data_IF_649025145559
#
_entry.id   IF_649025145559
#
_cell.length_a   1.000
_cell.length_b   1.000
_cell.length_c   1.000
_cell.angle_alpha   90.00
_cell.angle_beta   90.00
_cell.angle_gamma   90.00
#
_symmetry.space_group_name_H-M   'P 1'
#
loop_
_entity.id
_entity.type
_entity.pdbx_description
1 polymer ?
#
# COMPACT_ATOMS: atom_id res chain seq x y z
N UNK A 1 -6.61 10.89 -9.45
CA UNK A 1 -6.23 11.15 -10.07
C UNK A 1 -5.10 11.82 -10.42
N UNK A 2 -4.41 12.56 -9.21
CA UNK A 2 -3.57 13.87 -9.49
C UNK A 2 -2.25 13.13 -8.70
N UNK A 3 -1.12 13.07 -9.74
CA UNK A 3 0.47 12.88 -9.00
C UNK A 3 1.38 13.76 -8.57
N UNK A 4 2.25 14.25 -7.94
CA UNK A 4 3.27 15.40 -7.88
C UNK A 4 4.94 14.63 -8.16
N UNK A 5 5.50 15.27 -8.92
CA UNK A 5 7.14 15.46 -9.39
C UNK A 5 7.57 16.44 -8.21
N UNK A 6 8.67 15.61 -7.73
CA UNK A 6 9.43 16.43 -6.88
C UNK A 6 10.95 16.25 -7.42
N UNK A 7 11.47 16.94 -7.67
CA UNK A 7 13.01 16.86 -8.13
C UNK A 7 13.93 18.38 -7.55
N UNK A 8 15.41 17.81 -7.59
CA UNK A 8 16.26 18.84 -7.35
C UNK A 8 16.38 19.75 -9.08
N UNK A 9 16.13 20.64 -9.15
CA UNK A 9 16.46 21.24 -10.49
C UNK A 9 17.52 21.47 -11.49
N UNK A 10 18.90 21.11 -10.95
CA UNK A 10 19.87 20.62 -11.71
C UNK A 10 19.23 19.42 -12.93
N UNK A 11 18.58 18.73 -12.01
CA UNK A 11 18.08 17.37 -12.66
C UNK A 11 16.88 17.66 -13.66
N UNK A 12 16.18 17.94 -12.89
CA UNK A 12 15.02 18.80 -13.86
C UNK A 12 15.30 19.25 -15.18
N UNK A 13 16.19 20.00 -14.95
CA UNK A 13 16.84 21.09 -16.16
C UNK A 13 17.38 19.88 -17.60
N UNK A 14 17.75 19.09 -16.72
CA UNK A 14 18.99 18.32 -17.35
C UNK A 14 17.80 16.55 -18.07
N UNK A 15 16.87 16.38 -17.62
CA UNK A 15 15.90 15.61 -18.29
C UNK A 15 15.22 15.88 -19.13
N UNK A 16 14.54 15.24 -20.43
CA UNK A 16 13.86 15.67 -21.22
C UNK A 16 12.66 15.42 -20.79
N UNK A 17 11.51 16.24 -21.15
CA UNK A 17 9.91 16.53 -20.62
C UNK A 17 9.24 15.00 -21.07
N UNK A 18 8.41 14.83 -19.93
CA UNK A 18 7.64 13.52 -19.81
C UNK A 18 6.98 12.95 -21.50
N UNK A 19 5.83 14.04 -21.36
CA UNK A 19 4.50 14.28 -22.40
C UNK A 19 4.74 15.45 -23.25
N UNK A 20 4.43 15.47 -23.92
CA UNK A 20 4.27 16.70 -25.21
C UNK A 20 3.04 17.30 -24.99
N UNK A 21 2.91 18.30 -25.16
CA UNK A 21 1.89 19.15 -24.89
C UNK A 21 1.24 20.88 -25.06
N UNK A 22 0.55 21.68 -24.70
CA UNK A 22 0.15 22.88 -24.49
C UNK A 22 0.82 23.34 -23.29
N UNK A 23 1.65 24.67 -23.49
CA UNK A 23 2.08 24.97 -22.04
C UNK A 23 3.68 24.91 -21.73
N UNK A 24 3.94 23.77 -22.12
CA UNK A 24 5.30 22.59 -21.73
C UNK A 24 6.02 22.96 -22.92
N UNK A 25 5.64 23.93 -24.33
CA UNK A 25 6.44 24.02 -25.43
C UNK A 25 6.53 25.55 -25.41
N UNK A 26 7.63 25.45 -25.63
CA UNK A 26 8.09 27.29 -26.25
C UNK A 26 8.06 27.67 -27.49
N UNK A 27 8.71 26.55 -28.54
CA UNK A 27 8.45 26.94 -30.14
C UNK A 27 8.28 25.68 -30.37
N UNK A 28 7.65 25.51 -31.80
CA UNK A 28 7.55 24.28 -32.31
C UNK A 28 7.83 24.74 -33.75
N UNK A 29 8.58 23.75 -34.56
CA UNK A 29 8.67 23.29 -36.06
C UNK A 29 8.94 22.12 -36.19
N UNK A 30 8.68 21.88 -37.52
CA UNK A 30 8.97 20.92 -38.28
C UNK A 30 10.67 19.73 -37.83
N UNK A 31 11.38 20.73 -38.02
CA UNK A 31 12.96 20.39 -37.51
C UNK A 31 13.34 20.55 -35.78
N UNK A 32 12.72 21.15 -35.35
CA UNK A 32 12.73 21.76 -33.90
C UNK A 32 12.17 22.22 -32.89
N UNK A 33 11.91 21.51 -31.56
CA UNK A 33 10.90 21.91 -30.71
C UNK A 33 12.01 22.41 -29.65
N UNK A 34 11.57 23.26 -28.74
CA UNK A 34 11.99 23.81 -28.06
C UNK A 34 10.99 23.98 -26.81
N UNK A 35 11.67 23.73 -25.48
CA UNK A 35 10.62 23.64 -24.22
C UNK A 35 10.68 24.34 -22.88
N UNK A 36 9.16 24.78 -22.74
CA UNK A 36 9.19 25.87 -21.59
C UNK A 36 10.64 25.94 -20.11
N UNK A 37 10.24 27.02 -19.29
CA UNK A 37 10.92 26.53 -18.02
C UNK A 37 10.27 26.06 -16.88
N UNK A 38 10.91 25.43 -16.08
CA UNK A 38 10.44 25.06 -14.97
C UNK A 38 9.33 25.89 -14.05
N UNK A 39 8.80 25.98 -13.38
CA UNK A 39 8.13 23.75 -13.26
C UNK A 39 7.20 23.58 -14.76
N UNK A 40 6.49 24.37 -15.68
CA UNK A 40 6.06 23.94 -17.14
C UNK A 40 6.23 22.94 -17.73
N UNK A 41 7.82 22.51 -18.03
CA UNK A 41 8.54 21.75 -18.97
C UNK A 41 7.84 20.83 -18.69
N UNK A 42 7.10 20.33 -17.33
CA UNK A 42 6.50 18.84 -17.12
C UNK A 42 5.34 19.12 -16.77
N UNK A 43 4.39 19.76 -17.74
CA UNK A 43 3.12 20.22 -17.02
C UNK A 43 2.61 20.20 -18.75
N UNK A 44 2.58 19.40 -19.19
CA UNK A 44 2.22 18.71 -20.66
C UNK A 44 0.10 19.43 -20.58
N UNK A 45 -0.05 20.25 -20.76
CA UNK A 45 -1.68 21.24 -21.51
C UNK A 45 -2.40 21.52 -20.26
N UNK A 46 -3.34 21.85 -20.20
CA UNK A 46 -4.54 22.22 -18.88
C UNK A 46 -4.28 21.23 -17.38
N UNK A 47 -3.71 21.85 -16.67
CA UNK A 47 -3.22 21.54 -15.11
C UNK A 47 -5.19 20.80 -14.95
N UNK A 48 -5.13 19.78 -14.22
CA UNK A 48 -5.85 19.70 -12.96
C UNK A 48 -6.06 20.11 -12.26
N UNK A 49 -6.47 21.13 -12.04
CA UNK A 49 -6.66 21.90 -11.47
C UNK A 49 -8.18 21.42 -10.27
N UNK A 50 -8.99 20.85 -10.56
CA UNK A 50 -9.97 20.31 -9.57
C UNK A 50 -8.99 19.46 -8.73
N UNK A 51 -8.53 18.10 -9.17
CA UNK A 51 -7.39 17.40 -8.59
C UNK A 51 -6.66 17.47 -7.83
N UNK A 52 -5.99 18.97 -7.97
CA UNK A 52 -4.88 19.44 -7.69
C UNK A 52 -5.29 20.34 -5.87
N UNK A 53 -6.49 21.17 -6.06
CA UNK A 53 -7.49 21.52 -5.01
C UNK A 53 -7.89 20.08 -4.04
N UNK A 54 -8.55 19.36 -4.44
CA UNK A 54 -8.76 18.11 -3.46
C UNK A 54 -7.59 17.42 -3.09
N UNK A 55 -6.51 17.51 -3.79
CA UNK A 55 -4.84 16.54 -2.69
C UNK A 55 -4.49 17.89 -1.50
N UNK A 56 -4.63 19.09 -2.17
CA UNK A 56 -3.97 20.28 -1.15
C UNK A 56 -4.90 19.70 0.35
N UNK A 57 -6.55 19.87 -0.12
CA UNK A 57 -7.31 19.74 1.20
C UNK A 57 -6.88 18.30 1.73
N UNK A 58 -6.37 17.19 1.18
CA UNK A 58 -6.31 15.72 1.64
C UNK A 58 -4.58 16.19 2.61
N UNK A 59 -3.87 16.71 2.21
CA UNK A 59 -2.00 17.55 2.75
C UNK A 59 -2.61 18.12 3.81
N UNK A 60 -3.70 19.15 3.81
CA UNK A 60 -3.89 20.23 4.88
C UNK A 60 -4.17 18.91 6.14
N UNK A 61 -5.18 18.48 5.71
CA UNK A 61 -6.11 17.18 6.79
C UNK A 61 -4.98 16.56 7.69
N UNK A 62 -3.91 16.04 6.96
CA UNK A 62 -2.53 15.10 7.25
C UNK A 62 -2.16 15.92 7.99
N UNK A 63 -1.77 17.11 7.91
CA UNK A 63 -0.88 17.97 8.46
C UNK A 63 -1.47 18.49 9.73
N UNK A 64 -3.08 19.21 9.93
CA UNK A 64 -3.71 19.30 10.98
C UNK A 64 -3.79 17.82 12.03
N UNK A 65 -4.01 16.77 11.25
CA UNK A 65 -3.62 15.68 12.50
C UNK A 65 -2.30 15.32 13.08
N UNK A 66 -1.27 15.66 12.37
CA UNK A 66 0.12 15.52 12.24
C UNK A 66 0.65 13.89 11.96
N UNK A 67 1.98 14.36 11.33
CA UNK A 67 2.60 13.19 10.80
C UNK A 67 2.72 12.18 11.73
N UNK A 68 3.28 12.70 13.24
CA UNK A 68 3.94 11.96 14.19
C UNK A 68 2.99 11.11 14.75
N UNK A 69 1.52 11.80 15.02
CA UNK A 69 0.55 11.12 15.60
C UNK A 69 0.06 10.19 14.72
N UNK A 70 0.21 10.04 13.53
CA UNK A 70 -0.45 9.09 12.66
C UNK A 70 0.18 7.87 12.33
N UNK A 71 1.49 8.47 12.19
CA UNK A 71 3.06 7.13 12.49
C UNK A 71 3.03 6.48 13.53
N UNK A 72 3.00 7.64 14.78
CA UNK A 72 2.69 6.40 16.27
C UNK A 72 1.39 5.78 16.42
N UNK A 73 0.09 6.24 15.70
CA UNK A 73 -0.95 5.43 15.80
C UNK A 73 -0.83 4.29 15.12
N UNK A 74 -0.47 4.19 13.72
CA UNK A 74 -0.36 3.26 12.80
C UNK A 74 0.92 1.90 13.36
N UNK A 75 1.74 2.48 14.13
CA UNK A 75 2.99 1.51 14.71
C UNK A 75 2.05 0.88 15.90
N UNK A 76 1.36 1.64 16.59
CA UNK A 76 0.84 0.95 17.82
C UNK A 76 0.03 -0.05 17.04
N UNK A 77 -1.16 0.11 16.37
CA UNK A 77 -2.10 -0.94 15.67
C UNK A 77 -1.08 -1.78 15.19
N UNK A 78 -0.17 -1.52 14.15
CA UNK A 78 0.99 -2.85 13.48
C UNK A 78 1.10 -3.42 14.68
N UNK A 79 1.68 -3.44 16.05
CA UNK A 79 2.25 -4.31 16.95
C UNK A 79 1.25 -4.76 17.17
N UNK A 80 0.17 -4.07 17.41
CA UNK A 80 -1.09 -4.73 18.57
C UNK A 80 -1.80 -6.29 17.04
N UNK A 81 -1.58 -5.90 16.09
CA UNK A 81 -2.37 -6.81 14.72
C UNK A 81 -1.08 -7.98 15.12
N UNK A 82 0.14 -7.57 14.79
CA UNK A 82 1.05 -8.89 14.57
C UNK A 82 0.96 -10.11 15.84
N UNK A 83 0.95 -9.00 17.35
CA UNK A 83 0.67 -9.54 18.24
C UNK A 83 -0.39 -10.30 18.51
N UNK A 84 -1.65 -10.46 18.11
CA UNK A 84 -2.77 -10.93 18.11
C UNK A 84 -2.89 -12.62 16.72
N UNK A 85 -2.54 -11.92 15.47
CA UNK A 85 -2.05 -12.63 14.45
C UNK A 85 -0.96 -13.74 14.55
N UNK A 86 -0.20 -13.61 15.62
CA UNK A 86 0.96 -14.90 16.13
C UNK A 86 -0.01 -15.29 16.71
N UNK A 87 -0.92 -15.10 17.66
CA UNK A 87 -1.52 -16.31 18.49
C UNK A 87 -2.28 -17.43 17.51
N UNK A 88 -2.59 -16.93 15.92
CA UNK A 88 -3.33 -18.15 15.54
C UNK A 88 -2.55 -18.70 14.88
N UNK A 89 -3.36 -20.30 15.14
CA UNK A 89 -2.53 -21.87 14.92
C UNK A 89 -1.91 -21.88 13.06
N UNK A 90 -1.14 -21.82 12.83
CA UNK A 90 -0.68 -21.81 11.38
C UNK A 90 -0.21 -20.51 10.48
N UNK A 91 -0.32 -19.29 11.26
CA UNK A 91 -0.21 -18.23 10.63
C UNK A 91 1.71 -17.99 10.17
N UNK A 92 1.30 -17.74 9.26
CA UNK A 92 2.86 -17.20 9.27
C UNK A 92 2.48 -15.40 8.44
N UNK A 93 3.69 -14.94 9.18
CA UNK A 93 3.58 -13.17 8.93
C UNK A 93 4.74 -12.96 7.45
N UNK A 94 4.83 -11.84 6.43
CA UNK A 94 5.99 -11.78 5.64
C UNK A 94 6.43 -10.63 6.77
N UNK A 95 7.60 -10.28 6.47
CA UNK A 95 8.21 -9.24 6.91
C UNK A 95 9.37 -9.26 8.47
N UNK A 96 9.82 -8.02 8.64
CA UNK A 96 10.28 -8.38 10.13
C UNK A 96 9.19 -8.39 11.27
N UNK A 97 9.68 -9.45 12.24
CA UNK A 97 8.92 -9.92 13.81
C UNK A 97 9.42 -9.70 14.82
N UNK A 98 9.07 -10.56 16.05
CA UNK A 98 10.19 -10.20 16.93
C UNK A 98 11.00 -8.91 17.29
N UNK A 99 11.87 -9.35 17.77
CA UNK A 99 13.06 -8.10 17.72
C UNK A 99 13.25 -6.97 16.94
N UNK A 100 13.16 -7.45 15.42
CA UNK A 100 12.69 -6.36 14.27
C UNK A 100 11.15 -6.02 13.73
N UNK A 101 10.27 -6.17 14.92
CA UNK A 101 8.76 -5.41 14.41
C UNK A 101 8.67 -4.30 14.01
N UNK A 102 9.16 -3.49 15.01
CA UNK A 102 9.17 -2.03 14.68
C UNK A 102 9.74 -1.44 13.52
N UNK A 103 10.37 -2.26 12.48
CA UNK A 103 10.56 -2.28 11.41
C UNK A 103 9.44 -2.38 10.40
N UNK A 104 8.40 -3.09 11.02
CA UNK A 104 7.17 -3.34 10.10
C UNK A 104 6.11 -1.78 9.79
N UNK A 105 5.92 -1.71 8.59
CA UNK A 105 5.39 -0.85 8.27
C UNK A 105 3.44 -1.22 8.65
N UNK A 106 2.70 -0.24 8.59
CA UNK A 106 0.96 -0.67 8.80
C UNK A 106 0.53 -1.21 7.78
N UNK A 107 1.23 -2.30 6.94
CA UNK A 107 1.12 -3.27 6.26
C UNK A 107 1.64 -4.41 6.42
N UNK A 108 0.58 -5.24 6.53
CA UNK A 108 1.24 -7.23 7.23
C UNK A 108 0.73 -7.80 6.35
N UNK A 109 1.62 -8.38 5.26
CA UNK A 109 0.81 -9.50 4.51
C UNK A 109 1.17 -10.87 5.62
N UNK A 110 0.53 -11.92 5.03
CA UNK A 110 0.46 -13.12 5.65
C UNK A 110 -0.15 -14.43 4.73
N UNK A 111 -0.13 -15.25 5.02
CA UNK A 111 -0.86 -16.71 5.00
C UNK A 111 -1.12 -17.59 6.30
N UNK A 112 -1.98 -18.65 5.91
CA UNK A 112 -2.54 -19.70 7.05
C UNK A 112 -2.63 -20.72 6.70
N UNK A 113 -2.41 -21.52 7.59
CA UNK A 113 -2.87 -23.17 7.40
C UNK A 113 -4.17 -23.79 8.02
N UNK A 114 -5.24 -24.47 7.49
CA UNK A 114 -5.99 -25.44 8.26
C UNK A 114 -6.25 -25.49 9.58
N UNK A 115 -6.66 -25.51 10.06
CA UNK A 115 -6.79 -25.70 11.78
C UNK A 115 -6.59 -27.65 11.64
N UNK A 116 -5.68 -27.46 12.81
CA UNK A 116 -5.10 -29.08 12.97
C UNK A 116 -3.83 -29.07 11.72
N UNK A 117 -3.69 -28.52 11.05
CA UNK A 117 -2.81 -28.35 9.69
C UNK A 117 -1.32 -29.52 10.38
N UNK A 118 -0.61 -30.16 9.24
CA UNK A 118 0.68 -30.73 9.84
C UNK A 118 1.46 -30.08 9.17
N UNK A 119 2.97 -30.15 9.09
CA UNK A 119 3.68 -29.11 8.24
C UNK A 119 3.49 -29.25 6.84
N UNK A 120 2.94 -30.14 6.38
CA UNK A 120 2.63 -30.48 5.10
C UNK A 120 1.58 -29.98 4.10
N UNK A 121 0.74 -30.14 4.84
CA UNK A 121 -0.57 -29.64 4.54
C UNK A 121 -0.54 -28.11 4.03
N UNK A 122 -0.85 -27.64 2.77
CA UNK A 122 -0.60 -26.65 2.37
C UNK A 122 -1.62 -25.08 2.62
N UNK A 123 -0.99 -24.12 2.55
CA UNK A 123 -1.99 -22.72 3.31
C UNK A 123 -3.27 -22.63 2.32
N UNK A 124 -3.90 -22.30 3.10
CA UNK A 124 -5.23 -21.72 2.71
C UNK A 124 -5.00 -20.86 1.70
N UNK A 125 -5.65 -20.67 0.37
CA UNK A 125 -5.04 -20.20 -0.98
C UNK A 125 -5.87 -18.50 -0.75
N UNK A 126 -4.61 -17.63 -0.74
CA UNK A 126 -5.26 -16.44 -0.54
C UNK A 126 -6.53 -15.76 -1.04
N UNK A 127 -6.93 -16.12 -2.50
CA UNK A 127 -8.30 -15.66 -2.88
C UNK A 127 -9.11 -16.77 -2.18
N UNK A 128 -9.35 -17.58 -1.68
CA UNK A 128 -10.56 -18.21 -0.73
C UNK A 128 -10.52 -17.73 0.92
N UNK A 129 -9.24 -17.05 0.90
CA UNK A 129 -9.15 -16.60 2.66
C UNK A 129 -9.83 -15.07 2.53
N UNK A 130 -9.44 -13.85 1.43
CA UNK A 130 -9.97 -13.07 0.86
C UNK A 130 -11.40 -12.98 0.45
N UNK A 131 -12.28 -14.04 -0.04
CA UNK A 131 -13.49 -13.94 -0.44
C UNK A 131 -14.12 -14.23 0.53
N UNK A 132 -13.77 -15.01 1.54
CA UNK A 132 -14.67 -15.57 2.65
C UNK A 132 -14.47 -14.28 3.64
N UNK A 133 -13.58 -13.58 3.94
CA UNK A 133 -13.03 -12.39 4.82
C UNK A 133 -13.94 -11.34 4.31
N UNK A 134 -14.40 -11.03 3.17
CA UNK A 134 -14.88 -10.14 2.33
C UNK A 134 -16.78 -10.73 2.73
N UNK A 135 -16.89 -11.69 2.68
CA UNK A 135 -18.55 -12.51 2.83
C UNK A 135 -18.61 -11.79 4.72
N UNK A 136 -17.93 -11.97 5.47
CA UNK A 136 -17.63 -11.66 7.17
C UNK A 136 -17.57 -10.20 6.89
N UNK A 137 -17.53 -8.86 5.94
CA UNK A 137 -17.53 -7.47 6.19
C UNK A 137 -15.85 -6.98 6.52
N UNK A 138 -14.55 -7.97 6.14
CA UNK A 138 -13.30 -7.89 6.66
C UNK A 138 -12.87 -7.22 4.83
N UNK A 139 -12.49 -6.10 4.90
CA UNK A 139 -11.77 -5.81 3.83
C UNK A 139 -9.98 -6.22 3.71
N UNK A 140 -9.83 -6.91 2.44
CA UNK A 140 -8.14 -6.91 2.71
C UNK A 140 -7.55 -7.43 1.34
N UNK A 141 -6.64 -7.05 1.06
CA UNK A 141 -6.21 -7.14 -0.74
C UNK A 141 -5.38 -8.61 -0.56
N UNK A 142 -5.27 -9.22 -1.59
CA UNK A 142 -5.23 -10.58 -2.19
C UNK A 142 -4.41 -10.03 -3.36
N UNK A 143 -3.48 -11.20 -3.52
CA UNK A 143 -2.52 -11.89 -4.84
C UNK A 143 -1.50 -11.74 -5.04
N UNK A 144 -0.55 -10.76 -5.98
CA UNK A 144 0.92 -10.48 -6.36
C UNK A 144 1.07 -9.52 -5.75
N UNK A 145 -0.02 -8.64 -5.55
CA UNK A 145 -0.02 -7.42 -4.94
C UNK A 145 1.24 -5.85 -5.80
N UNK A 146 1.17 -6.27 -6.85
CA UNK A 146 1.83 -5.79 -8.25
C UNK A 146 3.55 -5.88 -8.22
N UNK A 147 3.64 -7.21 -7.50
CA UNK A 147 4.98 -7.61 -7.00
C UNK A 147 5.36 -8.97 -7.27
N UNK A 148 5.00 -9.08 -8.54
CA UNK A 148 5.07 -10.89 -9.09
C UNK A 148 6.62 -11.38 -8.75
N UNK A 149 7.73 -10.51 -8.73
CA UNK A 149 9.13 -10.91 -8.71
C UNK A 149 9.46 -11.41 -7.57
N UNK A 150 8.47 -10.37 -6.24
CA UNK A 150 8.86 -10.62 -4.62
C UNK A 150 8.41 -12.34 -3.97
N UNK A 151 6.95 -12.25 -5.09
CA UNK A 151 6.12 -13.25 -4.45
C UNK A 151 7.14 -14.82 -4.90
N UNK A 152 7.50 -14.67 -6.07
CA UNK A 152 8.51 -15.99 -6.21
C UNK A 152 9.97 -15.72 -5.16
N UNK A 153 10.56 -14.57 -5.52
CA UNK A 153 11.58 -14.76 -4.01
C UNK A 153 10.79 -15.30 -2.91
N UNK A 154 9.98 -15.56 -2.58
CA UNK A 154 9.27 -15.66 -1.24
C UNK A 154 8.69 -17.08 -1.35
N UNK A 155 8.46 -17.63 -2.83
CA UNK A 155 8.41 -18.82 -2.75
C UNK A 155 6.24 -19.08 -2.71
N UNK A 156 6.02 -18.22 -2.79
CA UNK A 156 4.35 -18.11 -2.81
C UNK A 156 3.68 -17.62 -3.93
N UNK A 157 2.79 -17.85 -4.44
CA UNK A 157 1.47 -17.73 -5.33
C UNK A 157 1.13 -16.46 -4.96
N UNK A 158 1.08 -16.09 -3.90
CA UNK A 158 0.63 -14.98 -3.56
C UNK A 158 0.26 -14.74 -2.32
N UNK A 159 -0.27 -13.40 -1.37
CA UNK A 159 -0.33 -13.17 -0.13
C UNK A 159 -1.99 -12.42 -0.01
N UNK A 160 -2.35 -12.72 1.57
CA UNK A 160 -3.27 -11.99 2.22
C UNK A 160 -2.81 -10.99 2.88
N UNK A 161 -3.42 -9.60 2.59
CA UNK A 161 -2.48 -8.50 3.17
C UNK A 161 -3.15 -7.46 3.42
N UNK A 162 -3.41 -7.17 5.18
CA UNK A 162 -4.30 -6.19 6.12
C UNK A 162 -3.37 -5.24 5.86
N UNK A 163 -4.26 -4.08 5.81
CA UNK A 163 -3.30 -2.41 5.80
C UNK A 163 -4.06 -1.98 7.38
N UNK A 164 -3.41 -1.12 7.75
CA UNK A 164 -4.28 -0.44 8.52
C UNK A 164 -3.86 1.54 8.10
N UNK A 165 -4.24 2.40 8.79
CA UNK A 165 -4.49 3.74 8.47
C UNK A 165 -4.45 4.69 10.15
N UNK A 166 -4.49 6.01 9.79
CA UNK A 166 -4.98 7.02 10.92
C UNK A 166 -6.35 6.47 11.52
N UNK A 167 -7.26 5.58 10.78
CA UNK A 167 -8.85 5.85 11.58
C UNK A 167 -9.48 4.49 11.72
N UNK A 168 -8.42 3.35 11.83
CA UNK A 168 -8.66 1.89 12.06
C UNK A 168 -8.37 2.33 13.46
N UNK A 169 -9.08 0.86 14.24
CA UNK A 169 -9.08 0.81 15.51
C UNK A 169 -8.33 -0.66 15.86
N UNK A 170 -8.61 -0.59 17.07
CA UNK A 170 -7.96 -1.98 18.10
C UNK A 170 -8.86 -3.45 17.57
N UNK A 171 -10.32 -2.30 17.95
CA UNK A 171 -11.41 -3.76 18.00
C UNK A 171 -11.73 -4.32 16.14
N UNK A 172 -11.47 -3.14 15.17
CA UNK A 172 -11.14 -3.97 14.28
C UNK A 172 -10.13 -5.09 13.52
N UNK A 173 -9.28 -4.93 13.99
CA UNK A 173 -7.99 -5.54 14.33
C UNK A 173 -8.55 -7.31 15.24
N UNK A 174 -9.34 -6.97 16.27
CA UNK A 174 -9.97 -8.11 16.83
C UNK A 174 -10.84 -8.70 15.95
N UNK A 175 -12.14 -7.99 14.83
CA UNK A 175 -12.82 -8.27 13.98
C UNK A 175 -11.82 -9.53 12.56
N UNK A 176 -10.92 -8.82 12.82
CA UNK A 176 -10.21 -9.11 11.42
C UNK A 176 -9.38 -10.67 12.03
N UNK A 177 -8.84 -10.79 13.23
CA UNK A 177 -8.16 -12.03 13.45
C UNK A 177 -9.29 -13.27 13.74
N UNK A 178 -10.35 -12.46 14.68
CA UNK A 178 -12.11 -13.63 14.46
C UNK A 178 -12.49 -13.92 13.44
N UNK A 179 -11.98 -12.98 12.37
CA UNK A 179 -12.65 -13.76 10.73
C UNK A 179 -11.40 -14.61 9.99
N UNK A 180 -10.55 -14.33 10.32
CA UNK A 180 -9.30 -15.27 10.05
C UNK A 180 -9.41 -16.85 10.50
N UNK A 181 -9.62 -16.82 11.91
CA UNK A 181 -9.97 -18.35 12.52
C UNK A 181 -11.29 -18.75 12.01
N UNK A 182 -12.48 -17.57 12.05
CA UNK A 182 -13.61 -18.49 11.37
C UNK A 182 -13.26 -18.93 9.89
N UNK A 183 -12.31 -18.44 9.16
CA UNK A 183 -12.03 -19.15 7.64
C UNK A 183 -11.09 -20.12 7.95
N UNK A 184 -10.13 -20.06 8.85
CA UNK A 184 -9.53 -21.03 8.82
C UNK A 184 -10.16 -22.54 9.35
N UNK A 185 -11.09 -22.22 10.15
CA UNK A 185 -12.07 -23.38 10.59
C UNK A 185 -13.27 -24.23 9.53
N UNK A 186 -13.27 -23.28 8.18
CA UNK A 186 -13.78 -23.65 6.97
C UNK A 186 -12.93 -25.04 6.28
N UNK A 187 -11.87 -24.64 6.62
CA UNK A 187 -11.07 -25.97 5.80
C UNK A 187 -10.49 -26.82 6.35
#
# INVERSE_FOLDING_TARGET
>A
GIGVLYGKEKWLEQMPPYMGGGDMIKTVSFEHTTFNVLPYKFEAGTPDYVASTGLAKALEYLMDTGMDNIEKHERELTLYAINKMQEIEGMHIFGPIGEHVHEHDAVISFEVKPLGATPHTPYIHHLDMGTLLDRLGIAVRTGHHCAEPLMRRLGVEGTCRASFGLYNTKEEIDTLVQGIKRVQSMF
#
